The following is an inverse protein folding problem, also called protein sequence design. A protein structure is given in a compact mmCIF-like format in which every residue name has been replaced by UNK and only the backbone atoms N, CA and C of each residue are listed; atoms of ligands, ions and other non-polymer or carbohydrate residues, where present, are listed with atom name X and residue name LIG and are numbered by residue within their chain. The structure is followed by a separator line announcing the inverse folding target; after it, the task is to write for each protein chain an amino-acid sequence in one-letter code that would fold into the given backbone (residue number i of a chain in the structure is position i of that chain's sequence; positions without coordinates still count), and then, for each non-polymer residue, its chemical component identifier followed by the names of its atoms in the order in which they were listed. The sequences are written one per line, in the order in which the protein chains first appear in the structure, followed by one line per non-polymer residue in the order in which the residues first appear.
data_IF_032515581984
#
_entry.id   IF_032515581984
#
_cell.length_a   1.000
_cell.length_b   1.000
_cell.length_c   1.000
_cell.angle_alpha   90.00
_cell.angle_beta   90.00
_cell.angle_gamma   90.00
#
_symmetry.space_group_name_H-M   'P 1'
#
loop_
_entity.id
_entity.type
_entity.pdbx_description
1 polymer ?
#
# COMPACT_ATOMS: atom_id res chain seq x y z
N UNK A 1 17.74 4.78 -54.88
CA UNK A 1 17.64 4.36 -53.09
C UNK A 1 16.94 4.96 -52.29
N UNK A 2 15.95 4.58 -52.18
CA UNK A 2 14.72 6.03 -51.58
C UNK A 2 15.01 6.25 -50.04
N UNK A 3 14.70 7.22 -49.73
CA UNK A 3 14.66 7.77 -48.19
C UNK A 3 13.79 7.30 -47.14
N UNK A 4 12.82 6.33 -47.72
CA UNK A 4 11.93 5.30 -47.25
C UNK A 4 13.00 4.17 -46.09
N UNK A 5 14.08 3.73 -46.97
CA UNK A 5 15.09 2.66 -46.12
C UNK A 5 15.59 3.29 -45.04
N UNK A 6 15.72 4.04 -45.39
CA UNK A 6 16.46 5.28 -44.20
C UNK A 6 15.56 5.29 -42.36
N UNK A 7 14.32 5.59 -42.91
CA UNK A 7 13.29 5.71 -41.60
C UNK A 7 13.36 4.59 -41.48
N UNK A 8 12.96 3.47 -42.34
CA UNK A 8 13.01 2.03 -41.69
C UNK A 8 13.81 1.66 -40.71
N UNK A 9 15.20 1.89 -40.83
CA UNK A 9 16.33 1.47 -40.09
C UNK A 9 16.69 2.45 -38.79
N UNK A 10 15.85 3.79 -38.96
CA UNK A 10 16.07 4.49 -37.18
C UNK A 10 14.87 3.67 -36.69
N UNK A 11 13.52 3.36 -37.02
CA UNK A 11 12.53 2.92 -36.64
C UNK A 11 12.93 1.06 -35.85
N UNK A 12 13.51 0.78 -36.52
CA UNK A 12 14.11 -0.93 -36.26
C UNK A 12 15.20 -0.43 -34.99
N UNK A 13 16.38 0.61 -35.05
CA UNK A 13 17.13 0.37 -33.94
C UNK A 13 16.47 1.15 -32.65
N UNK A 14 15.15 1.20 -32.42
CA UNK A 14 14.60 1.39 -31.06
C UNK A 14 14.13 0.42 -30.80
N UNK A 15 14.04 -1.06 -31.91
CA UNK A 15 13.32 -1.92 -31.37
C UNK A 15 13.79 -3.25 -30.78
N UNK A 16 15.14 -2.80 -30.38
CA UNK A 16 16.69 -3.90 -29.94
C UNK A 16 17.04 -3.98 -28.47
N UNK A 17 16.49 -2.54 -27.72
CA UNK A 17 16.82 -2.94 -26.27
C UNK A 17 15.83 -3.73 -25.71
N UNK A 18 16.49 -4.97 -25.57
CA UNK A 18 16.57 -6.70 -25.02
C UNK A 18 15.84 -5.93 -23.61
N UNK A 19 15.41 -6.72 -22.60
CA UNK A 19 14.66 -6.69 -21.17
C UNK A 19 16.24 -6.09 -20.39
N UNK A 20 16.32 -5.07 -19.49
CA UNK A 20 16.86 -4.93 -18.65
C UNK A 20 16.39 -4.68 -17.71
N UNK A 21 16.26 -6.19 -16.50
CA UNK A 21 16.04 -6.78 -15.83
C UNK A 21 16.49 -5.70 -15.09
N UNK A 22 16.16 -4.62 -14.36
CA UNK A 22 16.65 -3.54 -13.24
C UNK A 22 16.00 -4.35 -12.46
N UNK A 23 16.31 -5.15 -11.65
CA UNK A 23 17.24 -5.21 -9.89
C UNK A 23 17.34 -3.66 -9.40
N UNK A 24 16.50 -2.97 -8.98
CA UNK A 24 17.20 -2.28 -7.74
C UNK A 24 15.85 -1.67 -6.72
N UNK A 25 16.28 -1.50 -5.75
CA UNK A 25 15.41 -0.92 -4.44
C UNK A 25 13.76 -1.15 -4.14
N UNK A 26 13.74 -1.43 -3.58
CA UNK A 26 12.17 -1.20 -2.44
C UNK A 26 11.86 0.18 -1.71
N UNK A 27 11.84 1.20 -2.99
CA UNK A 27 11.25 2.67 -1.96
C UNK A 27 9.74 2.56 -2.86
N UNK A 28 9.16 2.62 -1.77
CA UNK A 28 7.53 2.44 -1.74
C UNK A 28 7.21 3.77 -1.80
N UNK A 29 7.66 5.15 -2.48
CA UNK A 29 7.49 6.43 -2.59
C UNK A 29 6.73 6.99 -3.50
N UNK A 30 7.28 6.11 -5.13
CA UNK A 30 6.92 6.47 -6.09
C UNK A 30 6.57 6.10 -7.73
N UNK A 31 5.18 5.27 -7.59
CA UNK A 31 4.49 4.10 -8.09
C UNK A 31 3.53 4.60 -8.71
N UNK A 32 2.72 5.64 -8.54
CA UNK A 32 1.51 6.45 -9.53
C UNK A 32 2.52 6.72 -10.65
N UNK A 33 3.84 7.04 -10.86
CA UNK A 33 4.20 7.74 -11.86
C UNK A 33 4.38 6.51 -12.87
N UNK A 34 5.21 5.34 -12.73
CA UNK A 34 5.20 4.67 -13.69
C UNK A 34 4.32 3.71 -14.88
N UNK A 35 3.06 3.15 -13.83
CA UNK A 35 2.10 2.61 -14.92
C UNK A 35 1.11 3.92 -15.30
N UNK A 36 0.92 4.99 -15.12
CA UNK A 36 0.78 6.28 -15.26
C UNK A 36 1.58 6.46 -16.85
N UNK A 37 2.72 6.59 -17.00
CA UNK A 37 3.95 7.15 -18.17
C UNK A 37 3.97 5.81 -19.13
N UNK A 38 3.82 4.29 -18.59
CA UNK A 38 3.52 3.29 -19.43
C UNK A 38 2.09 3.36 -20.07
N UNK A 39 0.85 3.67 -19.62
CA UNK A 39 0.01 3.73 -20.59
C UNK A 39 -0.03 4.53 -21.32
N UNK A 40 0.27 6.57 -20.72
CA UNK A 40 0.71 7.62 -21.96
C UNK A 40 1.82 6.87 -22.94
N UNK A 41 2.52 6.11 -22.91
CA UNK A 41 3.07 5.73 -24.07
C UNK A 41 3.48 4.91 -24.87
N UNK A 42 1.71 3.93 -24.09
CA UNK A 42 1.08 2.85 -25.34
C UNK A 42 -0.31 3.88 -25.85
N UNK A 43 -0.72 4.69 -25.59
CA UNK A 43 -1.69 5.67 -25.93
C UNK A 43 -0.93 6.32 -27.20
N UNK A 44 0.34 7.13 -26.32
CA UNK A 44 1.21 8.02 -27.82
C UNK A 44 1.10 7.04 -29.18
N UNK A 45 1.71 5.97 -28.95
CA UNK A 45 2.22 4.88 -30.14
C UNK A 45 1.01 4.59 -30.81
N UNK A 46 -0.18 4.36 -30.32
CA UNK A 46 -1.21 3.73 -31.22
C UNK A 46 -1.96 5.04 -32.03
N UNK A 47 -1.56 6.29 -30.98
CA UNK A 47 -1.87 7.85 -31.69
C UNK A 47 -1.36 7.84 -33.21
N UNK A 48 0.23 7.59 -32.77
CA UNK A 48 1.05 7.96 -34.01
C UNK A 48 0.80 6.28 -34.89
N UNK A 49 0.18 5.37 -34.54
CA UNK A 49 -0.12 4.10 -35.69
C UNK A 49 -1.24 4.56 -36.08
N UNK A 50 -1.96 5.02 -35.78
CA UNK A 50 -3.23 5.51 -36.62
C UNK A 50 -3.10 6.81 -37.47
N UNK A 51 -2.33 7.59 -37.12
CA UNK A 51 -1.26 8.50 -38.33
C UNK A 51 -0.59 8.05 -39.19
N UNK A 52 0.20 7.28 -39.00
CA UNK A 52 0.97 6.26 -40.08
C UNK A 52 -0.09 5.46 -40.97
N UNK A 53 -1.55 5.44 -40.76
CA UNK A 53 -2.24 4.43 -41.19
C UNK A 53 -2.75 5.42 -42.17
N UNK A 54 -3.08 6.28 -41.58
CA UNK A 54 -4.07 7.47 -42.40
C UNK A 54 -3.01 8.14 -43.85
N UNK A 55 -1.52 7.89 -43.57
CA UNK A 55 -0.96 8.70 -44.84
C UNK A 55 -0.01 7.78 -46.17
N UNK A 56 -0.70 6.22 -45.50
CA UNK A 56 -0.26 5.13 -46.08
C UNK A 56 -1.05 4.57 -47.76
N UNK A 57 -0.12 4.49 -48.55
CA UNK A 57 -1.17 4.17 -49.62
C UNK A 57 -2.02 3.12 -49.88
N UNK A 58 -3.36 2.76 -50.33
CA UNK A 58 -3.89 2.28 -50.30
C UNK A 58 -3.75 0.53 -50.23
N UNK A 59 -3.00 0.17 -51.28
CA UNK A 59 -2.26 -1.22 -51.59
C UNK A 59 -0.91 -1.57 -50.60
N UNK A 60 -0.91 -0.45 -49.41
CA UNK A 60 0.26 -0.88 -48.85
C UNK A 60 0.22 -2.30 -47.81
N UNK A 61 0.67 -2.96 -47.64
CA UNK A 61 1.04 -4.42 -46.46
C UNK A 61 0.75 -3.89 -45.19
N UNK A 62 -0.45 -3.66 -44.48
CA UNK A 62 -0.79 -3.55 -43.29
C UNK A 62 -0.27 -4.14 -42.12
N UNK A 63 -0.24 -5.53 -42.59
CA UNK A 63 -0.12 -6.70 -41.53
C UNK A 63 0.34 -7.04 -40.69
N UNK A 64 2.13 -5.96 -40.71
CA UNK A 64 2.77 -5.67 -39.54
C UNK A 64 2.44 -4.77 -38.59
N UNK A 65 1.45 -3.65 -39.25
CA UNK A 65 0.81 -2.30 -38.65
C UNK A 65 -0.03 -3.63 -37.47
N UNK A 66 -0.99 -3.80 -37.93
CA UNK A 66 -1.77 -4.51 -37.34
C UNK A 66 -1.56 -5.42 -36.63
N UNK A 67 -0.29 -6.52 -36.88
CA UNK A 67 0.18 -7.09 -35.88
C UNK A 67 0.79 -6.32 -34.25
N UNK A 68 0.78 -5.08 -34.50
CA UNK A 68 1.73 -4.34 -33.09
C UNK A 68 0.44 -3.45 -32.75
N UNK A 69 -0.88 -3.21 -33.51
CA UNK A 69 -1.62 -2.79 -32.75
C UNK A 69 -2.21 -3.32 -31.83
N UNK A 70 -2.57 -4.66 -32.56
CA UNK A 70 -3.24 -6.16 -31.56
C UNK A 70 -2.32 -5.79 -30.46
N UNK A 71 -1.13 -6.16 -30.18
CA UNK A 71 0.34 -6.31 -29.97
C UNK A 71 0.44 -5.09 -28.30
N UNK A 72 0.17 -3.43 -28.73
CA UNK A 72 -0.23 -2.45 -28.01
C UNK A 72 -1.29 -2.38 -27.25
N UNK A 73 -2.60 -2.88 -27.90
CA UNK A 73 -3.91 -2.82 -27.13
C UNK A 73 -3.89 -3.67 -26.12
N UNK A 74 -3.38 -5.31 -26.22
CA UNK A 74 -3.10 -6.21 -25.76
C UNK A 74 -2.37 -5.76 -24.37
N UNK A 75 -1.34 -5.53 -24.51
CA UNK A 75 -0.48 -4.50 -23.82
C UNK A 75 -1.08 -3.11 -22.87
N UNK A 76 -1.97 -2.76 -23.39
CA UNK A 76 -3.29 -1.47 -22.24
C UNK A 76 -4.13 -2.13 -21.63
N UNK A 77 -4.63 -2.90 -22.17
CA UNK A 77 -6.04 -4.06 -21.05
C UNK A 77 -4.68 -4.78 -19.99
N UNK A 78 -3.63 -5.30 -20.36
CA UNK A 78 -2.95 -5.70 -19.32
C UNK A 78 -2.74 -4.65 -18.07
N UNK A 79 -2.30 -3.30 -18.51
CA UNK A 79 -2.03 -2.08 -17.59
C UNK A 79 -2.76 -1.63 -17.13
N UNK A 80 -4.27 -1.67 -17.70
CA UNK A 80 -5.58 -1.31 -16.88
C UNK A 80 -5.90 -2.30 -15.79
N UNK A 81 -6.00 -3.79 -16.29
CA UNK A 81 -6.09 -4.68 -15.13
C UNK A 81 -4.89 -4.23 -13.96
N UNK A 82 -3.83 -4.15 -14.26
CA UNK A 82 -2.63 -4.08 -13.20
C UNK A 82 -2.94 -2.67 -12.39
N UNK A 83 -3.46 -1.88 -13.21
CA UNK A 83 -3.79 -0.82 -11.98
C UNK A 83 -4.93 -1.06 -11.52
N UNK A 84 -6.26 -1.51 -12.10
CA UNK A 84 -7.50 -1.87 -10.85
C UNK A 84 -6.87 -3.08 -10.23
N UNK A 85 -6.18 -4.20 -10.00
CA UNK A 85 -5.56 -4.69 -8.94
C UNK A 85 -5.07 -4.28 -8.08
N UNK A 86 -4.18 -3.12 -8.24
CA UNK A 86 -3.92 -2.26 -7.28
C UNK A 86 -4.46 -1.92 -6.12
N UNK A 87 -5.33 -0.93 -7.25
CA UNK A 87 -6.65 -0.20 -6.33
C UNK A 87 -7.27 -1.29 -5.50
N UNK A 88 -7.58 -2.32 -5.84
CA UNK A 88 -8.35 -3.19 -5.06
C UNK A 88 -7.30 -3.35 -3.93
N UNK A 89 -6.11 -3.77 -3.92
CA UNK A 89 -5.25 -4.46 -2.84
C UNK A 89 -5.18 -3.09 -2.00
N UNK A 90 -4.93 -2.06 -2.35
CA UNK A 90 -5.05 -0.28 -1.71
C UNK A 90 -6.46 -0.74 -0.87
N UNK A 91 -7.58 -1.00 -1.25
CA UNK A 91 -8.88 -0.98 -0.63
C UNK A 91 -9.03 -2.00 0.39
N UNK A 92 -8.34 -3.14 0.15
CA UNK A 92 -8.19 -4.51 1.08
C UNK A 92 -7.55 -4.31 2.13
N UNK A 93 -6.35 -3.13 1.84
CA UNK A 93 -5.27 -3.28 2.95
C UNK A 93 -5.67 -1.87 3.86
N UNK A 94 -6.88 -1.08 3.12
CA UNK A 94 -7.46 -0.24 4.18
C UNK A 94 -8.47 -0.71 5.00
N UNK A 95 -9.25 -1.79 4.59
CA UNK A 95 -10.54 -2.36 4.95
C UNK A 95 -9.52 -2.85 6.02
N UNK A 96 -8.62 -3.95 5.85
CA UNK A 96 -8.02 -4.71 7.10
C UNK A 96 -7.56 -3.60 7.79
N UNK A 97 -7.15 -2.64 7.80
CA UNK A 97 -6.76 -1.61 8.92
C UNK A 97 -7.86 -1.04 9.59
N UNK A 98 -9.07 -0.49 8.91
CA UNK A 98 -10.39 -0.23 9.81
C UNK A 98 -10.64 -1.66 10.76
N UNK A 99 -10.12 -2.55 10.19
CA UNK A 99 -11.21 -3.95 10.74
C UNK A 99 -10.54 -4.14 11.91
N UNK A 100 -9.18 -4.16 11.96
CA UNK A 100 -8.16 -4.01 13.22
C UNK A 100 -8.38 -2.89 13.87
N UNK A 101 -8.64 -1.82 13.87
CA UNK A 101 -8.85 -0.89 14.69
C UNK A 101 -9.98 -0.79 15.39
N UNK A 102 -10.78 -1.43 14.60
CA UNK A 102 -12.48 -1.64 15.05
C UNK A 102 -12.29 -2.75 16.67
N UNK A 103 -11.78 -3.85 15.92
CA UNK A 103 -11.25 -5.32 17.01
C UNK A 103 -10.39 -5.03 17.62
N UNK A 104 -10.01 -3.98 17.81
CA UNK A 104 -8.95 -3.10 18.96
C UNK A 104 -9.92 -2.49 19.90
N UNK A 105 -10.30 -1.53 19.55
CA UNK A 105 -11.47 -0.31 19.96
C UNK A 105 -11.89 -1.32 21.12
N UNK A 106 -12.60 -2.55 20.28
CA UNK A 106 -14.27 -3.11 20.49
C UNK A 106 -13.01 -3.88 21.88
N UNK A 107 -12.06 -4.67 21.80
CA UNK A 107 -11.28 -5.05 22.68
C UNK A 107 -10.82 -3.83 24.18
N UNK A 108 -11.06 -3.18 23.90
CA UNK A 108 -10.90 -1.63 25.18
C UNK A 108 -11.96 -1.74 25.55
N UNK A 109 -12.58 -1.06 25.28
CA UNK A 109 -14.19 -1.70 25.33
C UNK A 109 -14.47 -2.51 26.63
N UNK A 110 -14.32 -3.84 26.19
CA UNK A 110 -14.85 -5.02 26.82
C UNK A 110 -14.07 -5.00 27.65
N UNK A 111 -12.69 -4.34 28.17
CA UNK A 111 -11.68 -4.57 29.02
C UNK A 111 -12.25 -3.50 30.23
N UNK A 112 -12.53 -2.28 29.28
CA UNK A 112 -13.13 -1.17 30.81
C UNK A 112 -14.17 -1.59 31.13
N UNK A 113 -14.97 -2.12 30.77
CA UNK A 113 -16.26 -2.73 31.13
C UNK A 113 -16.20 -3.93 31.93
N UNK A 114 -15.43 -5.09 32.05
CA UNK A 114 -14.87 -5.87 32.52
C UNK A 114 -14.12 -5.71 34.19
N UNK A 115 -13.49 -3.96 33.90
CA UNK A 115 -12.76 -3.57 34.92
C UNK A 115 -14.16 -2.88 35.81
N UNK A 116 -15.07 -2.16 35.07
CA UNK A 116 -16.52 -1.41 35.77
C UNK A 116 -17.28 -2.35 36.81
N UNK A 117 -17.58 -3.81 36.21
CA UNK A 117 -17.52 -4.87 36.60
C UNK A 117 -16.88 -5.43 37.72
N UNK A 118 -16.00 -5.68 38.02
CA UNK A 118 -15.16 -5.82 38.91
C UNK A 118 -15.07 -4.79 40.13
N UNK A 119 -15.55 -3.79 39.74
CA UNK A 119 -15.60 -2.39 40.89
C UNK A 119 -17.12 -2.82 41.47
N UNK A 120 -17.73 -2.90 40.48
CA UNK A 120 -19.49 -3.47 41.82
C UNK A 120 -19.32 -4.64 42.28
N UNK A 121 -18.73 -5.64 41.54
CA UNK A 121 -18.41 -6.80 42.32
C UNK A 121 -17.74 -6.95 43.71
N UNK A 122 -16.70 -5.82 43.77
CA UNK A 122 -16.05 -5.58 44.87
C UNK A 122 -17.10 -4.48 45.87
N UNK A 123 -17.73 -3.70 45.42
CA UNK A 123 -18.76 -2.90 46.59
C UNK A 123 -19.98 -4.05 46.39
N UNK A 124 -20.21 -5.05 46.19
CA UNK A 124 -21.09 -6.28 46.78
C UNK A 124 -20.35 -7.39 47.27
N UNK A 125 -19.42 -7.04 47.53
CA UNK A 125 -18.44 -8.12 48.72
C UNK A 125 -18.49 -7.38 49.63
N UNK A 126 -18.76 -7.87 51.23
CA UNK A 126 -18.27 -7.23 52.38
C UNK A 126 -17.27 -7.24 53.00
N UNK A 127 -15.99 -7.98 51.98
CA UNK A 127 -14.57 -8.14 52.51
C UNK A 127 -13.62 -7.03 51.91
N UNK A 128 -14.48 -6.45 50.67
CA UNK A 128 -13.56 -5.56 50.05
C UNK A 128 -12.78 -4.55 50.99
N UNK A 129 -11.47 -4.33 51.05
CA UNK A 129 -10.59 -3.91 51.88
C UNK A 129 -10.56 -2.36 50.65
N UNK A 130 -11.24 -1.90 49.37
CA UNK A 130 -11.14 -0.79 49.33
C UNK A 130 -12.00 0.28 49.57
N UNK A 131 -11.64 1.45 49.92
CA UNK A 131 -12.72 2.56 50.23
C UNK A 131 -13.53 3.25 49.52
N UNK A 132 -14.96 3.65 49.62
CA UNK A 132 -15.87 4.02 48.57
C UNK A 132 -15.56 5.25 47.76
N UNK A 133 -14.71 6.03 48.37
CA UNK A 133 -14.30 7.22 47.41
C UNK A 133 -13.47 6.90 46.89
N UNK A 134 -12.49 5.80 46.81
CA UNK A 134 -11.50 5.32 45.53
C UNK A 134 -12.54 4.62 44.85
N UNK A 135 -13.54 3.83 45.38
CA UNK A 135 -14.06 3.06 44.22
C UNK A 135 -14.92 4.04 42.99
N UNK A 136 -15.78 4.81 43.85
CA UNK A 136 -16.45 5.89 43.28
C UNK A 136 -15.63 6.91 42.14
N UNK A 137 -14.10 7.15 42.51
CA UNK A 137 -13.24 7.62 41.83
C UNK A 137 -12.54 6.81 40.18
N UNK A 138 -12.45 5.38 40.91
CA UNK A 138 -12.26 4.46 39.87
C UNK A 138 -13.42 4.25 38.92
N UNK A 139 -14.34 4.25 38.94
CA UNK A 139 -16.20 4.27 38.54
C UNK A 139 -15.98 5.62 37.74
N UNK A 140 -16.05 6.69 38.07
CA UNK A 140 -15.97 7.57 37.34
C UNK A 140 -14.76 7.79 35.94
N UNK A 141 -13.35 7.71 36.19
CA UNK A 141 -12.51 7.75 35.40
C UNK A 141 -12.66 6.29 34.80
N UNK A 142 -13.30 5.49 34.30
CA UNK A 142 -13.61 4.16 34.08
C UNK A 142 -14.75 4.42 32.80
N UNK A 143 -15.68 5.01 33.24
CA UNK A 143 -16.77 5.42 32.97
C UNK A 143 -16.70 6.26 31.94
N UNK A 144 -15.95 7.48 32.25
CA UNK A 144 -15.39 8.73 31.15
C UNK A 144 -14.43 7.83 30.30
N UNK A 145 -13.75 6.99 30.28
CA UNK A 145 -12.82 6.32 29.37
C UNK A 145 -13.75 5.10 28.31
N UNK A 146 -14.94 4.91 29.03
CA UNK A 146 -15.60 3.96 28.39
C UNK A 146 -16.49 5.07 27.18
N UNK A 147 -17.32 6.38 27.76
CA UNK A 147 -17.91 6.86 26.69
C UNK A 147 -16.92 7.66 25.25
N UNK A 148 -15.47 7.86 26.21
CA UNK A 148 -14.18 8.17 25.05
C UNK A 148 -14.17 7.33 24.05
N UNK A 149 -14.54 5.56 24.25
CA UNK A 149 -13.80 5.00 23.55
C UNK A 149 -15.14 4.58 22.97
N UNK A 150 -16.86 4.57 23.08
CA UNK A 150 -17.48 4.83 22.34
C UNK A 150 -17.85 5.60 21.19
N UNK A 151 -16.99 6.81 21.66
CA UNK A 151 -17.39 8.07 20.47
C UNK A 151 -16.39 7.66 19.79
N UNK A 152 -15.22 7.26 19.74
CA UNK A 152 -14.37 6.69 19.23
C UNK A 152 -14.88 5.79 17.90
N UNK A 153 -15.51 4.48 18.89
CA UNK A 153 -16.41 3.97 17.20
C UNK A 153 -17.54 4.26 16.62
N UNK A 154 -18.14 5.31 17.05
CA UNK A 154 -19.26 6.29 16.19
C UNK A 154 -18.79 6.93 15.56
N UNK A 155 -17.76 7.44 15.46
CA UNK A 155 -16.52 8.19 14.43
C UNK A 155 -16.83 9.75 14.61
N UNK A 156 -17.15 9.91 15.91
CA UNK A 156 -17.84 11.13 16.64
C UNK A 156 -16.43 12.01 16.60
N UNK A 157 -15.31 11.35 17.36
CA UNK A 157 -14.42 12.23 17.62
C UNK A 157 -12.88 11.39 17.37
N UNK A 158 -11.88 12.10 16.91
CA UNK A 158 -10.60 11.76 16.39
C UNK A 158 -9.94 11.06 17.76
N UNK A 159 -10.19 9.85 17.55
CA UNK A 159 -9.61 8.93 18.51
C UNK A 159 -7.80 8.65 18.58
N UNK A 160 -7.25 9.35 19.39
CA UNK A 160 -5.98 9.51 19.50
C UNK A 160 -5.71 7.86 20.84
N UNK A 161 -5.70 6.65 20.20
CA UNK A 161 -5.17 5.73 20.80
C UNK A 161 -3.92 6.00 21.33
N UNK A 162 -4.24 5.75 22.76
CA UNK A 162 -2.50 6.23 23.20
C UNK A 162 -1.58 5.11 22.37
N UNK A 163 -0.62 5.66 21.67
CA UNK A 163 0.49 4.84 21.23
C UNK A 163 0.80 4.20 22.67
N UNK A 164 0.92 2.50 22.53
CA UNK A 164 2.16 1.88 22.87
C UNK A 164 3.44 2.50 23.12
N UNK A 165 4.24 3.06 24.03
CA UNK A 165 5.98 3.19 23.72
C UNK A 165 6.35 1.98 22.84
N UNK A 166 6.87 2.71 21.57
CA UNK A 166 6.88 2.09 20.77
C UNK A 166 8.72 1.00 21.70
N UNK A 167 9.02 0.73 23.02
CA UNK A 167 10.40 0.74 23.44
C UNK A 167 11.08 -0.81 22.44
N UNK A 168 10.08 -1.86 22.14
CA UNK A 168 10.80 -2.71 21.38
C UNK A 168 11.18 -2.70 19.77
N UNK A 169 10.85 -1.48 19.25
CA UNK A 169 10.79 -1.73 17.64
C UNK A 169 12.61 -0.95 17.91
N UNK A 170 12.62 -0.19 18.38
CA UNK A 170 14.19 0.39 18.25
C UNK A 170 15.80 -0.43 18.86
N UNK A 171 14.84 -1.21 19.81
CA UNK A 171 16.37 -2.28 19.76
C UNK A 171 16.05 -3.37 18.85
N UNK A 172 15.08 -3.66 18.21
CA UNK A 172 15.00 -4.43 16.73
C UNK A 172 15.50 -3.64 15.69
N UNK A 173 15.26 -2.64 15.65
CA UNK A 173 16.67 -1.48 14.31
C UNK A 173 17.92 -1.64 14.78
N UNK A 174 18.51 -1.58 15.90
CA UNK A 174 19.72 -1.15 16.67
C UNK A 174 20.84 -2.69 15.97
N UNK A 175 19.67 -4.14 16.74
CA UNK A 175 19.88 -5.30 16.29
C UNK A 175 20.16 -5.42 14.71
N UNK A 176 19.48 -4.84 14.24
CA UNK A 176 19.65 -5.34 12.30
C UNK A 176 20.33 -4.37 12.10
N UNK A 177 20.79 -3.11 12.51
CA UNK A 177 22.16 -2.56 11.87
C UNK A 177 23.36 -3.41 12.46
N UNK A 178 23.57 -3.50 13.55
CA UNK A 178 24.62 -4.41 13.74
C UNK A 178 24.55 -5.90 13.25
N UNK A 179 23.82 -6.25 13.08
CA UNK A 179 23.88 -7.22 11.88
C UNK A 179 24.30 -6.83 10.41
N UNK A 180 24.04 -5.66 9.96
CA UNK A 180 24.60 -5.14 9.04
C UNK A 180 25.61 -4.43 8.43
N UNK A 181 26.48 -4.26 9.82
CA UNK A 181 27.74 -3.89 9.96
C UNK A 181 28.60 -4.88 10.11
N UNK A 182 28.32 -5.93 11.37
CA UNK A 182 29.04 -7.37 11.38
C UNK A 182 28.97 -8.36 9.35
N UNK A 183 28.19 -7.86 8.52
CA UNK A 183 28.36 -8.58 7.64
C UNK A 183 29.20 -7.91 6.19
N UNK A 184 29.60 -6.39 6.56
CA UNK A 184 30.49 -6.14 5.70
C UNK A 184 32.13 -6.39 5.78
N UNK A 185 32.07 -6.94 7.04
CA UNK A 185 33.84 -7.46 7.33
C UNK A 185 34.39 -9.30 6.96
N UNK A 186 33.39 -9.72 6.49
CA UNK A 186 33.24 -10.85 6.08
C UNK A 186 34.82 -10.55 5.25
N UNK A 187 35.95 -11.19 5.23
CA UNK A 187 36.88 -11.11 4.06
C UNK A 187 36.88 -11.70 3.00
N UNK A 188 36.34 -11.28 1.59
CA UNK A 188 36.46 -12.15 0.64
C UNK A 188 37.59 -12.89 0.22
N UNK A 189 37.82 -13.89 0.96
CA UNK A 189 38.93 -14.82 0.39
C UNK A 189 39.01 -14.86 -0.65
N UNK A 190 40.32 -14.36 -1.50
CA UNK A 190 40.51 -15.20 -2.90
C UNK A 190 40.64 -16.18 -3.47
#
# INVERSE_FOLDING_TARGET
MSKITALFAALLFVGTLAGAVVAEDDAEGERPDRLARLQDQVEKRLVRLADFREHMPDDADTSRLDALEARLEARQTKLAECAADREACKAERVAKREEHREATLDKMIARTQAALDRVSECRADSDCAADEERLAAIEEKLSERLSKLEACQSGEEECKNPKRPHSRTDYLKDQLKDRQSTSKDIPKER
#
